data_IF_663241098604
#
_entry.id   IF_663241098604
#
_cell.length_a   1.000
_cell.length_b   1.000
_cell.length_c   1.000
_cell.angle_alpha   90.00
_cell.angle_beta   90.00
_cell.angle_gamma   90.00
#
_symmetry.space_group_name_H-M   'P 1'
#
loop_
_entity.id
_entity.type
_entity.pdbx_description
1 polymer ?
#
# COMPACT_ATOMS: atom_id res chain seq x y z
N UNK A 1 -5.12 -19.06 -18.87
CA UNK A 1 -6.28 -18.15 -19.45
C UNK A 1 -7.48 -17.76 -18.39
N UNK A 2 -7.48 -16.96 -17.37
CA UNK A 2 -8.88 -16.57 -16.55
C UNK A 2 -9.61 -15.60 -17.79
N UNK A 3 -11.04 -16.49 -17.94
CA UNK A 3 -11.81 -16.25 -18.47
C UNK A 3 -12.25 -14.52 -17.54
N UNK A 4 -11.97 -13.38 -18.04
CA UNK A 4 -12.62 -12.27 -17.96
C UNK A 4 -13.76 -12.19 -18.27
N UNK A 5 -15.23 -12.68 -16.73
CA UNK A 5 -16.55 -12.83 -16.83
C UNK A 5 -17.37 -11.23 -16.87
N UNK A 6 -17.21 -10.42 -18.66
CA UNK A 6 -17.90 -9.44 -18.46
C UNK A 6 -17.21 -7.70 -17.77
N UNK A 7 -16.61 -7.60 -18.31
CA UNK A 7 -16.21 -6.08 -17.90
C UNK A 7 -16.02 -5.35 -16.31
N UNK A 8 -15.81 -6.79 -15.82
CA UNK A 8 -15.54 -6.04 -14.02
C UNK A 8 -13.79 -6.27 -13.62
N UNK A 9 -13.36 -5.35 -13.05
CA UNK A 9 -12.53 -4.98 -12.51
C UNK A 9 -12.29 -6.17 -11.45
N UNK A 10 -11.51 -5.51 -10.67
CA UNK A 10 -11.16 -6.41 -9.62
C UNK A 10 -10.58 -5.48 -8.26
N UNK A 11 -9.78 -5.91 -6.98
CA UNK A 11 -9.29 -4.99 -5.82
C UNK A 11 -7.96 -6.13 -5.76
N UNK A 12 -6.61 -5.93 -5.41
CA UNK A 12 -5.70 -6.53 -5.42
C UNK A 12 -4.98 -5.72 -4.11
N UNK A 13 -4.88 -6.40 -2.92
CA UNK A 13 -4.23 -6.08 -1.89
C UNK A 13 -3.10 -6.39 -1.33
N UNK A 14 -1.96 -5.44 -1.43
CA UNK A 14 -0.99 -5.69 -0.84
C UNK A 14 -0.33 -5.76 0.43
N UNK A 15 -0.51 -6.28 1.74
CA UNK A 15 -0.42 -5.33 2.57
C UNK A 15 0.87 -6.27 4.02
N UNK A 16 1.35 -5.54 5.04
CA UNK A 16 2.43 -6.19 5.66
C UNK A 16 3.14 -5.00 6.50
N UNK A 17 3.86 -5.48 7.50
CA UNK A 17 5.09 -4.81 8.11
C UNK A 17 5.30 -3.56 7.51
N UNK A 18 6.65 -2.86 7.78
CA UNK A 18 7.37 -2.14 7.16
C UNK A 18 8.62 -2.90 6.67
N UNK A 19 9.00 -2.88 5.36
CA UNK A 19 10.43 -3.51 5.43
C UNK A 19 9.90 -5.03 4.15
N UNK A 20 8.73 -5.31 4.62
CA UNK A 20 8.26 -6.46 4.16
C UNK A 20 8.09 -6.57 2.17
N UNK A 21 8.56 -5.23 1.42
CA UNK A 21 8.60 -5.49 0.19
C UNK A 21 7.06 -4.73 -0.75
N UNK A 22 6.31 -4.25 0.57
CA UNK A 22 5.04 -4.30 -0.28
C UNK A 22 5.11 -2.83 -1.52
N UNK A 23 6.01 -2.23 -1.86
CA UNK A 23 6.10 -1.00 -2.94
C UNK A 23 6.59 -1.77 -3.83
N UNK A 24 7.69 -2.60 -3.36
CA UNK A 24 8.37 -3.70 -4.55
C UNK A 24 7.26 -4.14 -5.58
N UNK A 25 6.11 -5.21 -4.85
CA UNK A 25 5.40 -5.78 -5.68
C UNK A 25 4.24 -4.91 -5.74
N UNK A 26 4.11 -4.00 -5.62
CA UNK A 26 3.18 -2.82 -6.34
C UNK A 26 3.48 -2.69 -7.36
N UNK A 27 4.85 -1.95 -7.85
CA UNK A 27 5.87 -1.76 -8.82
C UNK A 27 6.21 -2.80 -9.63
N UNK A 28 6.09 -4.10 -9.41
CA UNK A 28 6.21 -5.30 -9.83
C UNK A 28 5.12 -5.17 -10.71
N UNK A 29 3.67 -5.62 -10.32
CA UNK A 29 2.58 -5.56 -10.82
C UNK A 29 2.37 -4.46 -11.97
N UNK A 30 2.57 -3.21 -11.57
CA UNK A 30 2.15 -2.36 -12.44
C UNK A 30 3.08 -1.71 -14.11
N UNK A 31 4.30 -2.34 -13.61
CA UNK A 31 5.14 -2.79 -14.68
C UNK A 31 4.59 -3.72 -15.91
N UNK A 32 4.32 -4.43 -15.32
CA UNK A 32 3.31 -6.08 -15.42
C UNK A 32 2.28 -5.25 -16.81
N UNK A 33 1.65 -4.06 -16.27
CA UNK A 33 0.45 -3.85 -16.67
C UNK A 33 0.77 -3.05 -18.01
N UNK A 34 2.07 -2.00 -17.72
CA UNK A 34 2.62 -1.47 -18.35
C UNK A 34 3.06 -2.04 -19.91
N UNK A 35 4.13 -3.22 -19.32
CA UNK A 35 4.57 -3.89 -20.84
C UNK A 35 2.93 -4.71 -21.35
N UNK A 36 1.88 -4.91 -20.51
CA UNK A 36 0.82 -5.21 -21.53
C UNK A 36 0.21 -4.02 -22.20
N UNK A 37 0.58 -3.24 -22.44
CA UNK A 37 0.08 -1.63 -22.73
C UNK A 37 -1.40 -1.58 -21.96
N UNK A 38 -1.24 -1.37 -21.39
CA UNK A 38 -2.82 -0.63 -20.34
C UNK A 38 -2.15 0.09 -19.86
N UNK A 39 -3.35 1.32 -19.89
CA UNK A 39 -2.87 2.54 -19.24
C UNK A 39 -2.92 2.81 -17.80
N UNK A 40 -1.94 3.46 -16.91
CA UNK A 40 -1.47 2.76 -15.59
C UNK A 40 -2.05 4.54 -14.72
N UNK A 41 -1.91 4.50 -13.86
CA UNK A 41 -2.57 5.38 -12.73
C UNK A 41 -1.76 5.08 -11.84
N UNK A 42 -1.26 5.88 -10.65
CA UNK A 42 -0.64 5.90 -9.59
C UNK A 42 -0.71 7.12 -8.94
N UNK A 43 -1.33 6.92 -7.33
CA UNK A 43 -1.51 7.44 -6.08
C UNK A 43 -1.04 7.28 -5.20
N UNK A 44 -0.73 8.15 -4.50
CA UNK A 44 -0.06 8.55 -3.13
C UNK A 44 -0.56 9.44 -2.25
N UNK A 45 -1.10 8.97 -0.69
CA UNK A 45 -1.62 10.48 -0.05
C UNK A 45 -0.38 11.38 -0.08
N UNK A 46 -0.76 12.63 0.03
CA UNK A 46 -0.04 13.86 0.33
C UNK A 46 0.20 14.03 2.05
N UNK A 47 0.90 13.26 2.80
CA UNK A 47 0.95 13.06 3.87
C UNK A 47 1.94 14.22 4.63
N UNK A 48 3.02 14.09 4.06
CA UNK A 48 4.54 15.07 3.88
C UNK A 48 5.33 15.58 2.52
N UNK A 49 5.57 16.94 2.82
CA UNK A 49 6.37 17.39 1.66
C UNK A 49 7.61 17.11 1.74
N UNK A 50 7.99 16.25 2.83
CA UNK A 50 9.38 16.18 2.92
C UNK A 50 10.20 14.92 1.87
N UNK A 51 9.59 14.22 1.75
CA UNK A 51 9.61 13.39 0.69
C UNK A 51 9.59 13.03 -0.76
N UNK A 52 10.29 14.42 -1.58
CA UNK A 52 10.51 13.87 -3.02
C UNK A 52 9.39 14.23 -4.04
N UNK A 53 8.87 14.91 -4.88
CA UNK A 53 7.83 15.17 -6.26
C UNK A 53 7.80 13.51 -6.57
N UNK A 54 6.55 13.69 -6.35
CA UNK A 54 5.74 12.21 -6.76
C UNK A 54 6.09 11.32 -7.68
N UNK A 55 7.14 10.21 -7.19
CA UNK A 55 7.39 8.92 -7.00
C UNK A 55 7.14 8.21 -6.25
N UNK A 56 6.69 7.03 -6.54
CA UNK A 56 6.89 5.52 -5.63
C UNK A 56 8.58 5.14 -5.87
N UNK A 57 8.97 5.08 -4.95
CA UNK A 57 10.48 4.45 -4.79
C UNK A 57 10.77 3.87 -3.68
N UNK A 58 11.15 2.51 -4.04
CA UNK A 58 11.27 1.22 -3.30
C UNK A 58 12.64 1.46 -2.62
N UNK A 59 12.76 0.45 -1.86
CA UNK A 59 14.56 0.86 -1.18
C UNK A 59 15.46 0.44 -2.37
N UNK A 60 14.97 -0.36 -3.23
CA UNK A 60 15.48 -0.79 -4.36
C UNK A 60 16.21 0.23 -5.51
N UNK A 61 15.60 1.30 -5.23
CA UNK A 61 15.58 2.19 -6.44
C UNK A 61 14.57 1.90 -7.39
N UNK A 62 13.70 1.70 -7.66
CA UNK A 62 12.73 1.19 -8.49
C UNK A 62 11.66 2.24 -8.44
N UNK A 63 11.59 2.85 -9.67
CA UNK A 63 10.28 4.58 -9.01
C UNK A 63 9.46 4.30 -10.16
N UNK A 64 8.52 4.76 -10.17
CA UNK A 64 7.44 4.93 -11.15
C UNK A 64 6.68 6.31 -10.82
N UNK A 65 6.48 7.20 -11.43
CA UNK A 65 5.50 8.38 -11.38
C UNK A 65 4.15 8.19 -10.54
N UNK A 66 3.94 8.70 -9.43
CA UNK A 66 2.90 9.00 -8.85
C UNK A 66 2.09 10.25 -8.44
N UNK A 67 1.09 10.58 -9.08
CA UNK A 67 0.02 11.34 -8.44
C UNK A 67 -0.19 11.49 -7.07
N UNK A 68 0.51 12.65 -6.53
CA UNK A 68 0.07 13.12 -5.36
C UNK A 68 -1.11 13.73 -4.78
N UNK A 69 -2.23 13.16 -3.95
CA UNK A 69 -3.54 13.78 -3.81
C UNK A 69 -3.91 14.05 -2.38
N UNK A 70 -4.47 14.81 -2.07
CA UNK A 70 -5.05 15.42 -0.70
C UNK A 70 -6.15 13.79 -0.17
N UNK A 71 -6.82 13.17 -0.96
CA UNK A 71 -7.92 12.94 -0.56
C UNK A 71 -8.42 11.92 -1.60
N UNK A 72 -9.23 10.75 -1.09
CA UNK A 72 -9.77 9.62 -1.95
C UNK A 72 -10.52 9.56 -2.61
N UNK A 73 -11.28 11.13 -2.73
CA UNK A 73 -12.60 11.72 -4.03
C UNK A 73 -11.67 12.50 -4.83
N UNK A 74 -10.47 12.41 -5.01
CA UNK A 74 -9.61 12.77 -6.44
C UNK A 74 -9.09 11.45 -6.87
N UNK A 75 -8.73 10.42 -6.56
CA UNK A 75 -8.54 9.42 -7.13
C UNK A 75 -9.42 8.96 -8.42
N UNK A 76 -10.76 9.06 -8.52
CA UNK A 76 -11.43 8.78 -9.41
C UNK A 76 -11.40 9.79 -10.39
N UNK A 77 -11.31 10.99 -10.44
CA UNK A 77 -11.51 12.07 -11.54
C UNK A 77 -10.50 11.63 -12.40
N UNK A 78 -8.82 11.83 -11.64
CA UNK A 78 -7.76 11.32 -12.19
C UNK A 78 -7.77 10.28 -12.55
N UNK A 79 -8.00 8.83 -12.10
CA UNK A 79 -8.09 7.88 -12.80
C UNK A 79 -8.88 7.76 -14.37
N UNK A 80 -9.54 8.72 -15.02
CA UNK A 80 -10.82 7.94 -15.63
C UNK A 80 -10.16 7.34 -16.56
N UNK A 81 -9.45 7.68 -17.38
CA UNK A 81 -8.78 7.32 -18.52
C UNK A 81 -7.57 5.89 -18.33
N UNK A 82 -7.34 5.61 -17.35
CA UNK A 82 -6.69 4.18 -16.55
C UNK A 82 -7.51 2.67 -16.52
N UNK A 83 -6.47 2.15 -17.28
CA UNK A 83 -7.09 0.70 -17.02
C UNK A 83 -6.96 -0.04 -15.78
N UNK A 84 -5.51 0.46 -15.41
CA UNK A 84 -5.08 -0.33 -14.07
C UNK A 84 -4.30 1.08 -12.87
N UNK A 85 -4.98 1.12 -11.57
CA UNK A 85 -4.70 1.87 -10.53
C UNK A 85 -3.85 1.12 -9.86
N UNK A 86 -3.02 1.78 -9.41
CA UNK A 86 -1.99 1.67 -7.89
C UNK A 86 -2.47 2.63 -6.85
N UNK A 87 -2.54 2.16 -5.82
CA UNK A 87 -2.64 3.13 -4.39
C UNK A 87 -1.28 2.26 -3.43
N UNK A 88 -0.54 3.36 -3.30
CA UNK A 88 0.60 3.75 -2.28
C UNK A 88 0.10 4.31 -1.03
N UNK A 89 0.95 3.43 0.09
CA UNK A 89 0.43 4.08 1.47
C UNK A 89 -0.79 4.34 1.93
N UNK A 90 -1.90 3.39 1.63
CA UNK A 90 -3.00 3.21 1.62
C UNK A 90 -4.00 3.96 3.02
N UNK A 91 -3.09 3.38 3.73
CA UNK A 91 -3.33 3.56 5.50
C UNK A 91 -3.51 4.79 6.14
N UNK A 92 -2.91 5.88 4.99
CA UNK A 92 -3.05 7.07 5.23
C UNK A 92 -4.38 8.24 4.58
N UNK A 93 -5.05 7.18 3.84
CA UNK A 93 -6.43 7.81 3.38
C UNK A 93 -7.53 7.52 4.34
N UNK A 94 -8.63 8.77 4.02
CA UNK A 94 -9.81 8.79 4.35
C UNK A 94 -10.23 7.20 4.25
N UNK A 95 -11.52 7.16 5.17
CA UNK A 95 -12.54 5.81 5.19
C UNK A 95 -13.24 5.68 3.96
N UNK A 96 -13.10 6.82 3.25
CA UNK A 96 -14.01 6.78 1.44
C UNK A 96 -13.11 6.05 0.45
N UNK A 97 -11.98 5.76 0.98
CA UNK A 97 -10.92 4.93 -0.16
C UNK A 97 -11.47 4.05 -0.24
N UNK A 98 -12.35 3.35 0.84
CA UNK A 98 -12.78 1.44 0.40
C UNK A 98 -13.88 1.69 -0.68
N UNK A 99 -14.83 2.63 -0.65
CA UNK A 99 -15.53 2.87 -1.39
C UNK A 99 -14.87 3.03 -2.86
N UNK A 100 -14.31 4.06 -2.54
CA UNK A 100 -13.63 4.57 -4.12
C UNK A 100 -12.74 3.50 -4.70
N UNK A 101 -12.38 2.46 -4.03
CA UNK A 101 -11.72 0.79 -4.68
C UNK A 101 -12.96 0.22 -5.22
N UNK A 102 -13.62 0.08 -4.45
CA UNK A 102 -15.07 -0.43 -4.76
C UNK A 102 -15.43 0.28 -6.59
N UNK A 103 -15.70 1.29 -6.75
CA UNK A 103 -16.16 1.87 -7.76
C UNK A 103 -15.46 1.88 -8.28
N UNK A 104 -14.23 1.92 -8.71
CA UNK A 104 -13.41 1.70 -9.46
C UNK A 104 -13.33 0.35 -9.95
N UNK A 105 -12.86 -0.29 -9.44
CA UNK A 105 -13.43 -2.30 -9.58
C UNK A 105 -14.71 -2.38 -10.60
N UNK A 106 -15.75 -1.93 -9.41
CA UNK A 106 -17.18 -2.32 -10.57
C UNK A 106 -17.15 -1.33 -11.70
N UNK A 107 -16.31 -0.43 -12.33
CA UNK A 107 -16.57 0.40 -13.40
C UNK A 107 -15.09 -0.42 -14.09
N UNK A 108 -14.84 -1.41 -13.94
CA UNK A 108 -13.97 -2.26 -14.48
C UNK A 108 -12.05 -2.39 -15.20
N UNK A 109 -12.23 -1.58 -13.50
CA UNK A 109 -10.26 -1.20 -13.21
C UNK A 109 -10.12 -1.75 -12.59
N UNK A 110 -8.52 -2.77 -12.75
CA UNK A 110 -8.07 -3.25 -11.84
C UNK A 110 -7.27 -2.44 -10.82
N UNK A 111 -7.66 -2.43 -9.64
CA UNK A 111 -6.97 -1.67 -8.38
C UNK A 111 -6.03 -2.30 -7.84
N UNK A 112 -4.67 -1.94 -7.74
CA UNK A 112 -3.81 -2.53 -6.91
C UNK A 112 -2.95 -1.03 -5.89
N UNK A 113 -3.77 -2.12 -4.62
CA UNK A 113 -3.54 -1.37 -3.25
C UNK A 113 -2.50 -2.05 -2.58
N UNK A 114 -1.66 -1.09 -2.04
CA UNK A 114 -0.35 -1.40 -0.64
C UNK A 114 -0.63 -0.58 0.15
N UNK A 115 -0.21 -0.99 1.36
CA UNK A 115 -0.16 -0.13 2.81
C UNK A 115 0.35 -1.10 4.11
N UNK A 116 0.31 -0.37 5.34
CA UNK A 116 0.80 -1.50 6.29
C UNK A 116 -0.64 -1.66 7.04
N UNK A 117 -0.64 -2.99 7.13
CA UNK A 117 -2.14 -3.69 8.08
C UNK A 117 -2.16 -3.09 9.44
N UNK A 118 -0.84 -2.99 9.61
CA UNK A 118 -1.34 -2.50 11.55
C UNK A 118 -0.04 -1.63 11.42
N UNK A 119 -0.30 -0.84 12.70
CA UNK A 119 0.84 0.83 13.63
C UNK A 119 1.73 -0.19 14.08
N UNK A 120 2.77 0.79 14.58
CA UNK A 120 3.57 0.52 15.89
C UNK A 120 3.16 -0.49 16.85
N UNK A 121 1.90 -0.12 17.01
CA UNK A 121 1.29 -0.93 18.12
C UNK A 121 0.98 -1.90 18.32
N UNK A 122 0.69 -2.97 16.55
CA UNK A 122 0.61 -3.48 16.59
C UNK A 122 -1.43 -3.54 16.04
N UNK A 123 -1.98 -2.32 16.11
CA UNK A 123 -3.40 -2.19 16.10
C UNK A 123 -3.73 -1.98 14.18
N UNK A 124 -4.87 -2.45 13.89
CA UNK A 124 -5.33 -2.05 12.51
C UNK A 124 -4.98 -0.92 12.18
N UNK A 125 -4.25 -0.50 10.95
CA UNK A 125 -3.90 0.60 10.57
C UNK A 125 -4.83 1.66 9.25
N UNK A 126 -5.60 2.88 9.94
CA UNK A 126 -6.55 3.24 8.68
C UNK A 126 -7.63 2.67 8.89
N UNK A 127 -7.89 2.49 7.02
CA UNK A 127 -9.00 1.97 6.28
C UNK A 127 -8.78 0.74 6.11
N UNK A 128 -7.71 0.28 6.42
CA UNK A 128 -6.38 -1.12 5.71
C UNK A 128 -7.64 -2.13 6.24
N UNK A 129 -8.42 -2.36 6.99
CA UNK A 129 -9.27 -3.81 7.38
C UNK A 129 -10.46 -3.85 6.31
N UNK A 130 -10.82 -2.49 6.41
CA UNK A 130 -11.96 -2.17 5.65
C UNK A 130 -11.66 -2.74 3.57
N UNK A 131 -10.16 -2.24 3.66
CA UNK A 131 -9.63 -2.84 2.23
C UNK A 131 -9.29 -4.27 1.84
N UNK A 132 -9.16 -4.74 2.76
CA UNK A 132 -8.60 -6.05 2.91
C UNK A 132 -10.26 -7.19 2.34
N UNK A 133 -10.89 -6.48 3.70
CA UNK A 133 -12.34 -7.24 3.32
C UNK A 133 -13.07 -7.02 1.99
N UNK A 134 -12.56 -6.13 0.85
CA UNK A 134 -13.19 -5.70 -0.21
C UNK A 134 -12.32 -6.49 -0.87
N UNK A 135 -10.89 -7.35 -0.46
CA UNK A 135 -9.61 -7.85 -1.48
C UNK A 135 -10.65 -8.69 -2.50
N UNK A 136 -10.54 -8.76 -3.78
CA UNK A 136 -10.45 -10.41 -4.56
C UNK A 136 -9.05 -11.24 -4.34
N UNK A 137 -7.96 -10.39 -4.23
CA UNK A 137 -6.82 -11.23 -4.05
C UNK A 137 -6.15 -10.32 -2.98
N UNK A 138 -5.72 -11.27 -2.00
CA UNK A 138 -5.23 -10.01 -0.96
C UNK A 138 -3.55 -11.65 -0.42
N UNK A 139 -2.47 -10.28 -0.74
CA UNK A 139 -1.38 -10.65 -0.15
C UNK A 139 -0.90 -10.05 1.10
N UNK A 140 -0.29 -11.48 2.24
CA UNK A 140 0.22 -10.67 3.22
C UNK A 140 1.44 -10.78 3.51
N UNK A 141 2.44 -10.22 3.24
CA UNK A 141 3.57 -9.70 2.74
C UNK A 141 4.75 -9.47 4.93
N UNK A 142 5.69 -10.77 4.63
CA UNK A 142 6.30 -10.40 5.84
C UNK A 142 7.86 -9.94 5.71
N UNK A 143 8.06 -9.06 6.54
CA UNK A 143 9.97 -8.71 6.69
C UNK A 143 10.78 -10.06 7.43
N UNK A 144 11.77 -9.70 7.50
CA UNK A 144 12.39 -10.58 8.24
C UNK A 144 12.70 -10.04 9.82
N UNK A 145 12.66 -10.54 10.71
CA UNK A 145 12.84 -9.98 12.26
C UNK A 145 14.49 -9.55 12.35
N UNK A 146 14.99 -8.70 12.34
CA UNK A 146 16.09 -8.00 13.08
C UNK A 146 16.66 -8.75 14.20
N UNK A 147 15.90 -9.40 15.22
CA UNK A 147 16.57 -9.91 16.43
C UNK A 147 16.69 -11.65 16.42
N UNK A 148 15.43 -12.29 15.04
CA UNK A 148 16.13 -13.31 15.47
C UNK A 148 15.79 -13.90 13.94
N UNK A 149 15.86 -13.42 13.19
CA UNK A 149 15.79 -14.06 11.57
C UNK A 149 14.65 -14.56 11.28
N UNK A 150 13.55 -14.74 12.07
CA UNK A 150 12.31 -15.49 11.58
C UNK A 150 11.12 -14.46 10.22
N UNK A 151 10.35 -14.82 9.89
CA UNK A 151 9.46 -14.39 9.49
C UNK A 151 8.91 -12.82 10.52
N UNK A 152 8.65 -11.52 10.18
CA UNK A 152 8.24 -10.63 10.36
C UNK A 152 7.15 -9.62 10.23
N UNK A 153 6.18 -10.14 10.99
CA UNK A 153 4.76 -9.16 10.66
C UNK A 153 4.51 -7.64 11.46
N UNK A 154 5.05 -7.39 12.56
CA UNK A 154 5.34 -6.30 13.30
C UNK A 154 6.22 -5.67 12.54
N UNK A 155 5.68 -4.14 13.24
CA UNK A 155 6.77 -2.82 13.01
C UNK A 155 6.88 -2.30 14.13
N UNK A 156 7.99 -2.43 14.72
CA UNK A 156 8.77 -2.24 15.78
C UNK A 156 8.97 -0.48 15.77
N UNK A 157 8.81 0.23 16.85
CA UNK A 157 9.27 1.60 16.69
C UNK A 157 10.26 1.33 18.13
N UNK A 158 11.52 2.14 17.93
CA UNK A 158 12.64 2.36 18.13
C UNK A 158 12.33 3.40 19.14
N UNK A 159 11.89 4.61 19.04
CA UNK A 159 11.72 6.13 19.70
C UNK A 159 10.52 6.01 20.60
N UNK A 160 10.47 7.03 21.99
CA UNK A 160 9.67 6.80 22.58
C UNK A 160 8.13 7.77 22.24
N UNK A 161 8.24 8.64 20.74
CA UNK A 161 7.43 8.91 20.46
C UNK A 161 5.96 8.30 20.78
N UNK A 162 4.97 9.33 21.01
CA UNK A 162 3.70 8.79 21.41
C UNK A 162 2.71 8.90 20.27
N UNK A 163 3.33 9.49 18.96
CA UNK A 163 2.46 9.92 17.58
C UNK A 163 2.53 8.84 17.07
N UNK A 164 1.15 8.48 16.40
CA UNK A 164 0.46 7.52 15.42
C UNK A 164 1.78 7.38 14.28
N UNK A 165 1.91 8.44 13.53
CA UNK A 165 2.91 8.70 12.41
C UNK A 165 4.10 9.64 12.81
N UNK A 166 5.45 9.00 12.72
CA UNK A 166 6.90 9.61 12.88
C UNK A 166 7.21 9.21 11.37
N UNK A 167 7.84 10.13 11.07
CA UNK A 167 8.42 9.88 9.80
C UNK A 167 9.78 9.41 9.74
N UNK A 168 10.22 8.52 9.23
CA UNK A 168 11.81 7.77 9.70
C UNK A 168 12.05 6.45 9.02
N UNK A 169 13.09 5.69 8.58
CA UNK A 169 13.31 4.53 8.55
C UNK A 169 13.60 3.93 9.04
N UNK A 170 14.94 3.36 9.09
CA UNK A 170 15.53 1.96 10.07
C UNK A 170 15.98 2.22 10.72
N UNK A 171 16.33 3.93 11.19
CA UNK A 171 16.88 4.35 12.61
C UNK A 171 15.26 4.70 13.93
N UNK A 172 14.55 5.03 12.75
CA UNK A 172 13.17 4.58 13.75
C UNK A 172 12.47 3.70 14.25
N UNK A 173 12.06 2.78 12.79
CA UNK A 173 11.77 1.60 13.21
C UNK A 173 12.49 0.00 12.65
N UNK A 174 12.37 -0.73 12.68
CA UNK A 174 12.40 -2.37 12.56
C UNK A 174 11.39 -3.40 12.34
N UNK A 175 11.82 -4.06 11.63
CA UNK A 175 10.61 -5.35 11.24
C UNK A 175 11.03 -6.04 12.63
N UNK A 176 9.62 -6.86 13.07
CA UNK A 176 9.68 -8.05 14.28
C UNK A 176 9.15 -8.77 14.06
N UNK A 177 9.12 -10.52 14.28
CA UNK A 177 8.23 -11.53 14.54
C UNK A 177 7.48 -11.28 15.75
N UNK A 178 6.30 -11.83 15.77
CA UNK A 178 5.75 -11.94 16.84
C UNK A 178 5.79 -12.08 17.96
N UNK A 179 7.05 -12.60 18.08
CA UNK A 179 8.04 -13.56 19.48
C UNK A 179 8.42 -12.13 20.16
N UNK A 180 9.35 -11.54 19.20
CA UNK A 180 10.71 -10.26 19.48
C UNK A 180 9.54 -9.22 19.37
N UNK A 181 8.45 -8.81 19.14
CA UNK A 181 7.54 -7.60 19.24
C UNK A 181 7.28 -7.60 20.56
N UNK A 182 7.46 -6.02 21.17
CA UNK A 182 7.60 -5.27 22.16
C UNK A 182 6.55 -4.13 21.93
N UNK A 183 4.95 -4.65 22.48
CA UNK A 183 3.98 -3.76 22.31
C UNK A 183 4.31 -2.41 23.27
N UNK A 184 3.89 -1.41 23.02
CA UNK A 184 4.41 -0.14 23.42
C UNK A 184 3.68 -0.28 24.78
#
# INVERSE_FOLDING_TARGET
>A
MTNKPNNSGWIEVICGNMFSGKTEELIRRLRRAEIARLSVAIFKPKIDTRYEEGNIVSHNQLQLKSLLVESSAEIAPLAKDADVIGIDEVQFFDDKIITTAKDLAANGKRVIIAGLDTDFRGVPFGPMPGIMCEADYLDKLQAICIVCGNPASYTQRLTKEAAQVVIGETDIYEARCRHCFEAP
#
